data_IF_066833595889
#
_entry.id   IF_066833595889
#
_cell.length_a   1.000
_cell.length_b   1.000
_cell.length_c   1.000
_cell.angle_alpha   90.00
_cell.angle_beta   90.00
_cell.angle_gamma   90.00
#
_symmetry.space_group_name_H-M   'P 1'
#
loop_
_entity.id
_entity.type
_entity.pdbx_description
1 polymer ?
#
# COMPACT_ATOMS: atom_id res chain seq x y z
N UNK A 1 17.91 -6.44 22.15
CA UNK A 1 17.27 -6.71 20.81
C UNK A 1 18.75 -7.56 19.95
N UNK A 2 18.06 -8.92 19.54
CA UNK A 2 18.88 -9.49 18.54
C UNK A 2 18.84 -8.43 17.14
N UNK A 3 19.91 -9.10 16.50
CA UNK A 3 20.24 -8.14 14.98
C UNK A 3 18.65 -8.64 14.14
N UNK A 4 18.35 -9.71 13.91
CA UNK A 4 16.92 -10.34 13.49
C UNK A 4 15.61 -9.36 14.05
N UNK A 5 15.50 -9.86 15.63
CA UNK A 5 14.48 -8.44 16.22
C UNK A 5 14.71 -7.42 15.70
N UNK A 6 15.28 -6.74 15.07
CA UNK A 6 15.23 -5.07 14.22
C UNK A 6 14.98 -5.24 12.73
N UNK A 7 14.80 -6.28 12.11
CA UNK A 7 14.90 -6.71 10.54
C UNK A 7 13.24 -6.78 10.26
N UNK A 8 12.67 -7.56 10.95
CA UNK A 8 11.37 -7.96 10.86
C UNK A 8 10.48 -7.09 10.81
N UNK A 9 10.77 -5.89 11.17
CA UNK A 9 9.19 -5.05 10.89
C UNK A 9 9.84 -3.96 9.26
N UNK A 10 10.97 -4.14 9.06
CA UNK A 10 10.90 -3.66 7.39
C UNK A 10 10.29 -4.58 6.65
N UNK A 11 10.49 -5.97 6.41
CA UNK A 11 9.70 -7.39 5.98
C UNK A 11 8.77 -6.72 5.61
N UNK A 12 7.91 -6.45 6.64
CA UNK A 12 6.16 -5.41 6.45
C UNK A 12 5.94 -4.94 5.27
N UNK A 13 7.17 -4.07 4.99
CA UNK A 13 6.90 -3.25 3.54
C UNK A 13 6.91 -3.88 2.27
N UNK A 14 7.85 -5.07 2.57
CA UNK A 14 7.76 -5.96 1.01
C UNK A 14 6.58 -7.26 1.28
N UNK A 15 6.28 -8.07 2.43
CA UNK A 15 5.39 -8.85 2.01
C UNK A 15 4.06 -8.37 1.53
N UNK A 16 3.51 -7.19 2.52
CA UNK A 16 2.08 -6.86 2.56
C UNK A 16 1.75 -6.58 1.60
N UNK A 17 2.42 -5.32 0.66
CA UNK A 17 2.31 -5.26 -0.89
C UNK A 17 2.33 -6.24 -2.43
N UNK A 18 3.24 -6.96 -1.69
CA UNK A 18 3.23 -8.49 -2.63
C UNK A 18 2.08 -9.60 -1.94
N UNK A 19 1.81 -9.79 -1.57
CA UNK A 19 0.70 -10.59 -1.30
C UNK A 19 -0.38 -9.52 -1.52
N UNK A 20 -0.96 -8.41 -1.20
CA UNK A 20 -2.04 -7.81 -1.90
C UNK A 20 -2.00 -7.66 -3.05
N UNK A 21 -0.90 -7.30 -3.92
CA UNK A 21 -0.63 -7.63 -5.45
C UNK A 21 -0.74 -8.80 -6.17
N UNK A 22 -1.09 -9.82 -5.85
CA UNK A 22 -0.64 -11.29 -6.23
C UNK A 22 -1.91 -11.59 -5.60
N UNK A 23 -2.86 -11.29 -4.65
CA UNK A 23 -4.03 -11.25 -4.34
C UNK A 23 -4.96 -11.19 -5.85
N UNK A 24 -5.69 -9.85 -5.44
CA UNK A 24 -5.57 -8.67 -6.73
C UNK A 24 -5.39 -9.49 -8.28
N UNK A 25 -4.31 -9.59 -8.29
CA UNK A 25 -3.45 -10.13 -9.87
C UNK A 25 -4.23 -11.47 -10.01
N UNK A 26 -4.18 -12.43 -9.36
CA UNK A 26 -4.63 -14.12 -9.90
C UNK A 26 -5.94 -13.98 -9.36
N UNK A 27 -6.90 -13.15 -8.46
CA UNK A 27 -8.10 -13.85 -8.33
C UNK A 27 -8.88 -12.35 -9.59
N UNK A 28 -8.38 -11.69 -9.63
CA UNK A 28 -9.26 -10.73 -10.77
C UNK A 28 -9.16 -11.65 -12.40
N UNK A 29 -8.52 -12.76 -12.15
CA UNK A 29 -8.25 -13.62 -13.32
C UNK A 29 -9.24 -14.74 -12.81
N UNK A 30 -9.93 -15.07 -11.77
CA UNK A 30 -10.33 -15.58 -11.92
C UNK A 30 -12.19 -15.36 -11.31
N UNK A 31 -12.53 -14.34 -11.42
CA UNK A 31 -14.04 -13.71 -11.17
C UNK A 31 -14.27 -13.35 -12.63
N UNK A 32 -15.38 -13.97 -12.63
CA UNK A 32 -16.28 -14.05 -14.33
C UNK A 32 -16.67 -12.31 -14.09
N UNK A 33 -17.14 -12.17 -15.18
CA UNK A 33 -17.13 -10.45 -15.76
C UNK A 33 -16.35 -9.41 -14.79
N UNK A 34 -15.74 -10.06 -14.07
CA UNK A 34 -14.47 -8.88 -13.52
C UNK A 34 -13.65 -8.11 -14.47
N UNK A 35 -13.40 -6.79 -14.73
CA UNK A 35 -12.68 -6.41 -15.82
C UNK A 35 -11.59 -5.57 -15.02
N UNK A 36 -9.97 -5.57 -14.99
CA UNK A 36 -9.11 -5.34 -14.31
C UNK A 36 -9.07 -3.32 -14.49
N UNK A 37 -9.77 -2.89 -15.71
CA UNK A 37 -10.33 -1.70 -16.30
C UNK A 37 -10.90 -0.90 -15.68
N UNK A 38 -11.88 -1.00 -15.57
CA UNK A 38 -13.34 -0.51 -14.97
C UNK A 38 -13.46 -0.78 -13.42
N UNK A 39 -13.17 -1.93 -12.95
CA UNK A 39 -13.58 -2.59 -12.09
C UNK A 39 -12.35 -2.83 -10.81
N UNK A 40 -13.16 -1.68 -9.54
CA UNK A 40 -12.30 -1.35 -8.65
C UNK A 40 -12.10 -2.81 -8.23
N UNK A 41 -10.54 -2.91 -7.09
CA UNK A 41 -9.88 -4.36 -6.55
C UNK A 41 -10.99 -4.35 -5.79
N UNK A 42 -11.84 -3.28 -4.48
CA UNK A 42 -12.37 -3.48 -3.62
C UNK A 42 -13.60 -4.41 -4.36
N UNK A 43 -14.09 -4.69 -5.20
CA UNK A 43 -15.19 -5.92 -5.72
C UNK A 43 -14.81 -7.22 -5.56
N UNK A 44 -13.48 -7.48 -5.42
CA UNK A 44 -12.92 -8.82 -5.65
C UNK A 44 -13.18 -9.63 -4.11
N UNK A 45 -13.21 -8.55 -2.81
CA UNK A 45 -13.91 -8.58 -1.45
C UNK A 45 -15.23 -7.90 -1.07
N UNK A 46 -16.23 -7.90 -2.18
CA UNK A 46 -17.74 -7.79 -2.19
C UNK A 46 -17.97 -9.15 -1.28
N UNK A 47 -19.01 -8.76 -0.95
CA UNK A 47 -19.82 -9.84 0.18
C UNK A 47 -21.00 -10.92 -0.35
N UNK A 48 -20.58 -10.83 -1.79
CA UNK A 48 -21.25 -12.07 -2.64
C UNK A 48 -19.71 -12.59 -3.59
N UNK A 49 -18.79 -11.83 -3.71
CA UNK A 49 -17.55 -12.14 -4.52
C UNK A 49 -17.12 -13.78 -3.97
N UNK A 50 -17.19 -14.29 -5.04
CA UNK A 50 -16.45 -15.81 -4.61
C UNK A 50 -14.83 -15.99 -4.04
N UNK A 51 -14.01 -14.63 -4.61
CA UNK A 51 -12.91 -13.88 -4.59
C UNK A 51 -12.71 -13.56 -3.03
N UNK A 52 -13.53 -13.05 -2.21
CA UNK A 52 -13.65 -12.48 -0.88
C UNK A 52 -12.89 -12.93 -0.03
N UNK A 53 -12.59 -14.25 0.33
CA UNK A 53 -11.67 -14.78 1.54
C UNK A 53 -10.63 -14.22 0.82
N UNK A 54 -10.20 -14.68 -0.11
CA UNK A 54 -8.45 -14.57 -0.70
C UNK A 54 -8.17 -12.92 -0.88
N UNK A 55 -9.09 -12.14 -0.81
CA UNK A 55 -8.80 -10.73 -1.32
C UNK A 55 -8.76 -9.71 -0.06
N UNK A 56 -9.60 -10.45 1.44
CA UNK A 56 -9.64 -9.87 2.66
C UNK A 56 -8.38 -10.67 2.85
N UNK A 57 -7.82 -11.43 2.57
CA UNK A 57 -6.50 -12.05 3.11
C UNK A 57 -5.50 -11.57 2.61
N UNK A 58 -5.38 -10.69 2.20
CA UNK A 58 -4.71 -9.89 0.91
C UNK A 58 -4.54 -8.53 1.39
N UNK A 59 -5.99 -8.03 1.88
CA UNK A 59 -5.68 -6.70 2.44
C UNK A 59 -5.22 -6.74 3.98
N UNK A 60 -5.63 -7.96 4.59
CA UNK A 60 -5.38 -7.83 5.92
C UNK A 60 -3.74 -8.05 5.98
N UNK A 61 -2.96 -8.43 4.77
CA UNK A 61 -1.41 -8.93 5.12
C UNK A 61 -0.82 -7.75 4.59
N UNK A 62 -1.29 -7.07 3.73
CA UNK A 62 -1.50 -5.62 3.63
C UNK A 62 -1.48 -4.45 5.22
N UNK A 63 -2.68 -4.40 5.40
CA UNK A 63 -3.23 -3.63 6.85
C UNK A 63 -1.90 -4.30 8.12
N UNK A 64 -1.50 -5.40 8.52
CA UNK A 64 -0.78 -5.47 9.24
C UNK A 64 0.71 -5.51 8.97
N UNK A 65 1.25 -5.89 7.57
CA UNK A 65 2.17 -5.82 7.32
C UNK A 65 3.13 -4.16 7.31
N UNK A 66 1.85 -2.89 7.03
CA UNK A 66 2.71 -1.69 6.67
C UNK A 66 2.20 -0.91 7.95
N UNK A 67 2.02 -0.89 9.23
CA UNK A 67 2.12 -0.57 10.38
C UNK A 67 3.09 -1.37 11.02
N UNK A 68 3.92 -2.39 10.56
CA UNK A 68 5.37 -3.11 10.66
C UNK A 68 6.39 -2.26 10.04
N UNK A 69 6.37 -2.29 8.76
CA UNK A 69 6.98 -1.08 7.88
C UNK A 69 7.58 -0.01 8.37
N UNK A 70 5.99 0.75 9.66
CA UNK A 70 6.08 2.32 9.74
C UNK A 70 7.09 2.07 10.82
N UNK A 71 6.84 0.97 11.72
CA UNK A 71 7.54 1.05 12.97
C UNK A 71 9.05 0.81 12.31
N UNK A 72 9.58 0.71 11.49
CA UNK A 72 10.81 0.28 10.82
C UNK A 72 11.35 1.35 10.08
N UNK A 73 10.71 2.35 9.39
CA UNK A 73 10.20 3.91 9.15
C UNK A 73 11.18 4.67 10.20
N UNK A 74 10.01 4.67 10.60
CA UNK A 74 10.30 5.62 12.22
C UNK A 74 11.43 6.01 12.53
N UNK A 75 12.10 4.57 13.30
CA UNK A 75 13.40 4.52 13.29
C UNK A 75 14.88 4.61 13.24
N UNK A 76 14.31 4.89 11.75
CA UNK A 76 15.65 5.87 10.99
C UNK A 76 15.23 6.68 10.38
N UNK A 77 14.30 6.85 9.93
CA UNK A 77 13.59 8.67 8.65
C UNK A 77 12.66 9.50 9.84
N UNK A 78 13.32 10.52 9.96
CA UNK A 78 12.96 11.80 10.95
C UNK A 78 11.58 12.14 9.88
N UNK A 79 10.14 12.29 10.50
CA UNK A 79 9.39 12.86 9.95
C UNK A 79 7.72 12.30 9.62
N UNK A 80 6.87 12.68 9.44
CA UNK A 80 5.68 11.94 9.55
C UNK A 80 5.06 10.95 8.67
N UNK A 81 6.09 10.33 7.49
CA UNK A 81 6.38 9.39 6.69
C UNK A 81 5.58 7.69 6.84
N UNK A 82 6.43 7.68 8.23
CA UNK A 82 5.91 6.48 9.09
C UNK A 82 4.06 6.67 9.56
N UNK A 83 3.96 7.74 9.90
CA UNK A 83 2.39 7.98 10.30
C UNK A 83 1.71 7.56 8.99
N UNK A 84 1.72 7.88 7.90
CA UNK A 84 1.48 7.93 6.77
C UNK A 84 1.41 6.47 6.38
N UNK A 85 2.23 5.56 6.30
CA UNK A 85 2.29 4.16 5.84
C UNK A 85 1.73 3.64 7.23
N UNK A 86 1.21 3.79 8.36
CA UNK A 86 0.63 3.10 9.34
C UNK A 86 -0.90 3.73 9.17
N UNK A 87 -1.44 4.97 9.03
CA UNK A 87 -2.55 4.98 8.56
C UNK A 87 -2.97 4.35 7.14
N UNK A 88 -2.23 3.56 6.16
CA UNK A 88 -2.35 3.26 4.95
C UNK A 88 -3.06 1.91 5.23
N UNK A 89 -2.05 1.10 6.53
CA UNK A 89 -2.07 -0.01 7.04
C UNK A 89 -3.33 -0.12 7.58
N UNK A 90 -3.92 0.84 8.21
CA UNK A 90 -5.21 1.04 9.42
C UNK A 90 -6.32 1.09 8.87
N UNK A 91 -6.60 1.77 7.08
CA UNK A 91 -7.65 1.91 6.69
C UNK A 91 -7.14 0.72 5.50
N UNK A 92 -6.16 -0.29 5.13
CA UNK A 92 -6.52 -1.55 4.68
C UNK A 92 -7.08 -2.62 5.00
N UNK A 93 -6.96 -2.79 6.66
CA UNK A 93 -7.79 -3.67 7.48
C UNK A 93 -9.28 -2.86 7.72
N UNK A 94 -9.65 -1.25 7.70
CA UNK A 94 -10.81 -1.32 7.62
C UNK A 94 -11.65 -1.36 6.42
N UNK A 95 -11.01 -0.88 4.83
CA UNK A 95 -11.51 -1.90 4.00
C UNK A 95 -12.20 -3.42 4.33
N UNK A 96 -10.84 -4.43 4.03
CA UNK A 96 -11.19 -5.58 4.39
C UNK A 96 -12.39 -5.71 5.51
N UNK A 97 -12.07 -4.83 6.69
CA UNK A 97 -14.04 -5.18 7.62
C UNK A 97 -14.78 -4.68 7.41
N UNK A 98 -14.97 -3.89 6.63
CA UNK A 98 -16.20 -3.16 5.57
C UNK A 98 -16.57 -3.65 4.13
N UNK A 99 -16.80 -4.82 3.64
CA UNK A 99 -16.71 -5.38 2.36
C UNK A 99 -17.99 -4.35 1.75
N UNK A 100 -17.86 -4.27 0.89
CA UNK A 100 -18.89 -3.82 -0.37
C UNK A 100 -19.57 -4.91 -0.27
N UNK A 101 -21.26 -4.35 -0.26
CA UNK A 101 -22.86 -4.97 -0.30
C UNK A 101 -22.53 -5.77 -1.87
N UNK A 102 -23.24 -6.48 -2.25
CA UNK A 102 -23.75 -7.46 -3.07
C UNK A 102 -24.49 -5.93 -4.38
N UNK A 103 -25.36 -5.04 -3.62
CA UNK A 103 -25.74 -3.88 -4.52
C UNK A 103 -25.83 -2.85 -3.58
N UNK A 104 -25.77 -1.83 -4.12
CA UNK A 104 -25.00 -0.41 -3.49
C UNK A 104 -23.98 0.35 -3.17
N UNK A 105 -23.74 1.06 -2.00
CA UNK A 105 -22.71 1.58 -1.73
C UNK A 105 -22.56 1.57 0.04
N UNK A 106 -21.40 1.63 0.37
CA UNK A 106 -20.83 1.38 1.92
C UNK A 106 -20.12 2.60 1.85
N UNK A 107 -20.79 3.98 2.51
CA UNK A 107 -19.97 4.65 3.03
C UNK A 107 -18.85 4.78 3.73
N UNK A 108 -18.97 4.11 4.60
CA UNK A 108 -17.49 3.70 5.59
C UNK A 108 -16.97 3.06 4.69
N UNK A 109 -16.57 2.08 3.91
CA UNK A 109 -16.01 1.54 2.80
C UNK A 109 -15.49 2.81 1.90
N UNK A 110 -15.89 3.46 1.33
CA UNK A 110 -15.16 4.71 0.47
C UNK A 110 -14.47 5.66 1.29
N UNK A 111 -14.91 6.09 2.58
CA UNK A 111 -14.19 7.02 2.98
C UNK A 111 -12.89 6.22 4.22
N UNK A 112 -12.45 5.08 4.49
CA UNK A 112 -11.43 4.27 4.24
C UNK A 112 -10.61 3.66 2.77
N UNK A 113 -11.32 3.91 2.26
CA UNK A 113 -10.42 3.64 0.89
C UNK A 113 -9.98 4.92 0.48
N UNK A 114 -10.61 6.27 0.35
CA UNK A 114 -9.81 7.56 -0.10
C UNK A 114 -8.88 7.97 1.11
N UNK A 115 -9.20 7.50 2.69
CA UNK A 115 -8.35 7.97 3.46
C UNK A 115 -6.97 7.03 3.27
N UNK A 116 -7.33 5.95 3.15
CA UNK A 116 -6.13 4.93 2.36
C UNK A 116 -5.33 5.34 1.34
N UNK A 117 -5.67 5.81 0.46
CA UNK A 117 -5.03 6.17 -1.05
C UNK A 117 -4.35 7.68 -0.47
N UNK A 118 -5.02 8.38 -0.01
CA UNK A 118 -4.02 10.07 0.22
C UNK A 118 -3.39 9.62 0.77
N UNK A 119 -2.95 8.67 2.08
CA UNK A 119 -2.45 8.69 3.09
C UNK A 119 -0.79 7.77 2.38
N UNK A 120 -1.95 7.10 1.44
CA UNK A 120 -0.54 6.19 0.51
C UNK A 120 0.32 6.93 -0.15
N UNK A 121 -0.16 8.10 -0.73
CA UNK A 121 0.73 8.91 -1.91
C UNK A 121 0.92 9.81 -1.04
N UNK A 122 0.67 10.55 0.45
CA UNK A 122 1.36 11.01 1.38
C UNK A 122 2.89 10.21 2.03
N UNK A 123 3.14 9.02 1.48
CA UNK A 123 4.24 8.24 2.25
C UNK A 123 5.68 8.42 1.51
N UNK A 124 5.77 8.52 0.60
CA UNK A 124 6.95 8.84 -0.09
C UNK A 124 6.93 9.91 -0.63
N UNK A 125 6.07 10.93 -0.53
CA UNK A 125 6.32 12.90 -0.40
C UNK A 125 6.49 13.29 1.53
N UNK A 126 6.36 12.93 1.83
CA UNK A 126 6.47 13.12 3.66
C UNK A 126 7.94 12.52 3.67
N UNK A 127 8.31 11.21 3.11
CA UNK A 127 9.56 10.70 3.30
C UNK A 127 10.22 11.10 2.26
N UNK A 128 10.69 11.80 1.20
CA UNK A 128 11.19 12.64 0.03
C UNK A 128 12.43 13.00 1.13
N UNK A 129 12.40 14.12 1.67
CA UNK A 129 13.41 14.43 2.15
C UNK A 129 14.49 13.63 3.06
N UNK A 130 13.51 13.35 4.07
CA UNK A 130 14.10 12.59 5.51
C UNK A 130 15.13 11.64 5.19
N UNK A 131 14.11 10.57 4.20
CA UNK A 131 14.83 9.69 3.73
C UNK A 131 16.07 9.68 2.65
N UNK A 132 16.01 10.70 1.79
CA UNK A 132 17.18 10.91 0.67
C UNK A 132 18.58 11.48 1.59
N UNK A 133 18.22 11.92 2.95
CA UNK A 133 19.60 12.38 4.09
C UNK A 133 19.81 11.41 4.54
N UNK A 134 19.29 10.30 4.61
CA UNK A 134 19.37 8.74 5.31
C UNK A 134 20.29 7.61 4.63
N UNK A 135 19.56 7.87 3.55
CA UNK A 135 19.84 6.72 2.02
C UNK A 135 20.64 6.76 1.24
N UNK A 136 20.60 8.43 0.85
CA UNK A 136 21.45 9.20 -0.06
C UNK A 136 20.44 9.80 -0.99
N UNK A 137 21.17 11.14 -1.74
CA UNK A 137 20.63 11.90 -2.51
C UNK A 137 19.70 11.75 -3.63
N UNK A 138 19.83 10.59 -4.44
CA UNK A 138 18.94 9.81 -5.38
C UNK A 138 17.67 9.51 -5.07
N UNK A 139 17.25 9.57 -3.83
CA UNK A 139 16.28 8.93 -3.37
C UNK A 139 14.99 10.04 -3.62
N UNK A 140 14.93 11.23 -3.70
CA UNK A 140 14.58 12.90 -3.40
C UNK A 140 13.62 12.52 -4.46
N UNK A 141 14.11 12.94 -5.42
CA UNK A 141 13.04 12.90 -6.66
C UNK A 141 12.31 11.81 -7.43
N UNK A 142 12.94 10.21 -7.09
CA UNK A 142 11.95 8.97 -7.30
C UNK A 142 10.78 8.91 -6.08
N UNK A 143 11.11 9.90 -4.99
CA UNK A 143 10.32 9.43 -3.91
C UNK A 143 9.09 10.88 -4.14
N UNK A 144 9.84 12.07 -4.41
CA UNK A 144 8.46 12.86 -4.66
C UNK A 144 7.48 12.63 -5.93
N UNK A 145 8.00 12.26 -7.50
CA UNK A 145 7.70 11.39 -8.23
C UNK A 145 6.57 10.18 -7.91
N UNK A 146 7.11 9.35 -7.35
CA UNK A 146 6.33 8.18 -6.73
C UNK A 146 4.75 8.85 -6.04
N UNK A 147 5.41 9.69 -5.09
CA UNK A 147 4.04 10.46 -4.30
C UNK A 147 3.01 11.23 -5.38
N UNK A 148 3.55 11.76 -6.25
CA UNK A 148 3.09 12.56 -7.11
C UNK A 148 1.95 11.78 -8.21
N UNK A 149 2.76 11.37 -8.81
CA UNK A 149 2.21 9.80 -9.88
C UNK A 149 1.31 8.90 -8.88
N UNK A 150 1.15 8.56 -7.75
CA UNK A 150 0.06 7.87 -6.93
C UNK A 150 -1.22 8.25 -6.69
N UNK A 151 -0.59 9.74 -5.88
CA UNK A 151 -2.04 10.38 -5.71
C UNK A 151 -2.46 10.91 -7.10
N UNK A 152 -1.96 11.25 -7.99
CA UNK A 152 -2.76 11.81 -9.33
C UNK A 152 -3.81 10.02 -10.04
N UNK A 153 -3.23 9.34 -9.86
CA UNK A 153 -3.54 8.19 -10.55
C UNK A 153 -4.98 7.49 -9.58
N UNK A 154 -4.67 7.39 -8.32
CA UNK A 154 -5.93 7.30 -7.18
C UNK A 154 -7.04 8.60 -7.50
N UNK A 155 -6.65 9.88 -7.73
CA UNK A 155 -7.70 11.08 -7.80
C UNK A 155 -8.10 10.65 -9.26
N UNK A 156 -7.61 10.74 -9.94
CA UNK A 156 -8.07 10.10 -11.47
C UNK A 156 -9.45 8.62 -11.73
N UNK A 157 -9.22 7.93 -10.98
CA UNK A 157 -10.00 6.97 -10.62
C UNK A 157 -11.19 7.45 -10.61
N UNK A 158 -11.83 8.56 -10.30
CA UNK A 158 -13.13 9.08 -10.03
C UNK A 158 -13.53 9.76 -11.46
N UNK A 159 -12.72 9.97 -12.13
CA UNK A 159 -13.04 10.59 -13.93
C UNK A 159 -13.29 10.19 -15.05
N UNK A 160 -13.59 8.64 -15.12
CA UNK A 160 -14.06 7.96 -16.54
C UNK A 160 -14.27 6.09 -16.05
N UNK A 161 -14.17 5.56 -17.33
CA UNK A 161 -14.40 4.10 -17.41
C UNK A 161 -12.94 2.90 -17.09
N UNK A 162 -12.00 3.87 -17.01
CA UNK A 162 -10.81 3.24 -16.62
C UNK A 162 -10.18 3.18 -15.14
N UNK A 163 -11.38 3.14 -14.37
CA UNK A 163 -11.25 3.37 -12.90
C UNK A 163 -10.23 2.28 -12.02
N UNK A 164 -10.30 1.55 -12.72
CA UNK A 164 -9.74 0.14 -12.22
C UNK A 164 -8.58 0.31 -12.28
N UNK A 165 -8.10 0.34 -13.89
CA UNK A 165 -6.49 0.73 -14.13
C UNK A 165 -5.89 1.59 -13.24
N UNK A 166 -6.34 2.42 -13.11
CA UNK A 166 -5.88 3.78 -12.60
C UNK A 166 -5.76 3.50 -11.30
N UNK A 167 -6.71 2.98 -10.59
CA UNK A 167 -6.66 2.64 -8.83
C UNK A 167 -5.36 1.42 -9.06
N UNK A 168 -5.27 0.74 -9.95
CA UNK A 168 -4.27 -0.78 -9.80
C UNK A 168 -2.36 0.26 -10.25
N UNK A 169 -2.67 1.22 -10.65
CA UNK A 169 -1.52 1.57 -11.49
C UNK A 169 -0.83 2.61 -10.36
N UNK A 170 -1.97 3.32 -8.98
CA UNK A 170 -1.35 4.30 -8.31
C UNK A 170 -1.29 3.12 -7.12
N UNK A 171 -1.91 1.99 -7.12
CA UNK A 171 -1.19 1.28 -5.56
C UNK A 171 0.33 0.49 -6.16
N UNK A 172 0.40 0.19 -7.80
CA UNK A 172 1.42 0.00 -7.56
C UNK A 172 3.06 0.68 -7.84
N UNK A 173 2.65 1.66 -7.70
CA UNK A 173 3.58 2.88 -7.94
C UNK A 173 4.01 3.07 -6.27
N UNK A 174 2.64 3.32 -5.23
CA UNK A 174 3.05 3.89 -4.13
C UNK A 174 3.37 2.43 -3.19
N UNK A 175 2.62 1.64 -3.38
CA UNK A 175 2.88 0.40 -2.65
C UNK A 175 4.84 0.12 -3.34
N UNK A 176 4.62 0.10 -4.40
CA UNK A 176 6.05 -0.14 -5.06
C UNK A 176 7.52 0.56 -4.48
N UNK A 177 7.20 2.18 -3.89
CA UNK A 177 8.11 2.74 -3.50
C UNK A 177 8.12 2.33 -2.23
N UNK A 178 7.13 1.63 -1.70
CA UNK A 178 7.61 1.46 0.16
C UNK A 178 8.25 -0.26 -0.18
N UNK A 179 7.74 -1.04 -0.68
CA UNK A 179 8.48 -2.29 -0.76
C UNK A 179 10.06 -2.00 -1.23
N UNK A 180 10.63 -1.11 -2.53
CA UNK A 180 11.97 -0.63 -2.52
C UNK A 180 12.43 0.42 -1.22
N UNK A 181 12.16 0.80 -0.59
CA UNK A 181 12.49 1.96 0.32
C UNK A 181 12.62 0.58 1.64
N UNK A 182 11.83 -0.18 1.89
CA UNK A 182 11.81 -1.55 2.88
C UNK A 182 13.34 -2.00 2.50
N UNK A 183 13.08 -2.69 1.39
CA UNK A 183 14.60 -3.48 0.91
C UNK A 183 15.40 -2.61 1.10
N UNK A 184 15.76 -1.33 0.82
CA UNK A 184 16.70 -0.31 1.51
C UNK A 184 17.25 -0.19 2.67
N UNK A 185 16.19 -0.39 4.02
CA UNK A 185 16.51 -0.60 4.86
C UNK A 185 16.66 -1.52 5.83
N UNK A 186 16.22 -2.85 5.24
CA UNK A 186 16.95 -4.13 5.25
C UNK A 186 18.49 -4.11 5.04
N UNK A 187 18.81 -3.79 3.96
CA UNK A 187 20.48 -3.75 3.01
C UNK A 187 21.22 -2.68 4.76
N UNK A 188 20.60 -1.87 4.39
CA UNK A 188 21.47 -1.16 5.65
C UNK A 188 21.82 -1.57 7.54
N UNK A 189 20.58 -2.21 7.70
CA UNK A 189 20.79 -3.21 8.89
C UNK A 189 22.07 -4.16 8.59
N UNK A 190 22.16 -4.76 7.53
CA UNK A 190 23.30 -5.22 7.16
C UNK A 190 24.43 -5.26 7.28
N UNK A 191 24.99 -3.60 6.93
CA UNK A 191 25.88 -3.28 6.67
C UNK A 191 26.80 -2.56 7.58
N UNK A 192 25.78 -2.59 8.80
CA UNK A 192 26.50 -1.47 10.11
C UNK A 192 26.42 -3.16 11.14
N UNK A 193 26.91 -4.43 10.89
CA UNK A 193 27.59 -5.04 11.60
C UNK A 193 29.28 -5.82 11.27
N UNK A 194 29.78 -5.30 10.17
CA UNK A 194 30.60 -5.58 10.01
C UNK A 194 31.58 -4.52 10.47
#
# INVERSE_FOLDING_TARGET
>A
MTPAARRWPAAGGVVGPVAFAAAWAVLGRRQAGYSPISDAISQLAATDAPTRAGMTAGLALLGTGLPLYAVALRRVVPGPGWAAAATTGACSLAVAALPLPASGDRPAHAVAAVLGYASLAAVPLLAATPFARRMGAGWKAPSRLAGAVCGTCLAATTLGPASGLLQRAGLAVGHGWIAASAVALLRRQDGGSA
#
